data_IF_821446677418
#
_entry.id   IF_821446677418
#
_cell.length_a   1.000
_cell.length_b   1.000
_cell.length_c   1.000
_cell.angle_alpha   90.00
_cell.angle_beta   90.00
_cell.angle_gamma   90.00
#
_symmetry.space_group_name_H-M   'P 1'
#
loop_
_entity.id
_entity.type
_entity.pdbx_description
1 polymer ?
#
# COMPACT_ATOMS: atom_id res chain seq x y z
N UNK A 1 18.61 0.46 26.66
CA UNK A 1 19.51 0.43 25.76
C UNK A 1 19.67 0.09 24.34
N UNK A 2 18.09 0.25 23.74
CA UNK A 2 17.67 -0.88 22.95
C UNK A 2 16.60 0.29 21.34
N UNK A 3 16.41 1.04 22.01
CA UNK A 3 15.49 2.34 21.02
C UNK A 3 16.61 2.78 20.01
N UNK A 4 17.74 2.04 19.25
CA UNK A 4 17.80 2.65 18.45
C UNK A 4 17.51 3.24 17.44
N UNK A 5 17.41 4.99 16.78
CA UNK A 5 17.07 5.72 16.58
C UNK A 5 16.81 5.89 14.66
N UNK A 6 17.25 4.32 14.19
CA UNK A 6 17.27 3.20 13.21
C UNK A 6 15.33 3.68 12.68
N UNK A 7 15.27 3.74 11.68
CA UNK A 7 13.65 4.04 10.91
C UNK A 7 13.51 2.31 11.01
N UNK A 8 12.37 1.97 11.39
CA UNK A 8 12.09 0.51 11.24
C UNK A 8 12.46 -0.14 9.98
N UNK A 9 11.91 0.58 8.99
CA UNK A 9 12.49 -0.16 7.94
C UNK A 9 14.33 -1.00 7.64
N UNK A 10 14.97 0.02 8.57
CA UNK A 10 16.12 -0.36 8.50
C UNK A 10 16.60 -1.84 9.54
N UNK A 11 15.75 -1.44 10.48
CA UNK A 11 16.15 -2.58 11.48
C UNK A 11 15.44 -4.30 10.51
N UNK A 12 14.54 -4.21 9.81
CA UNK A 12 14.19 -5.13 9.21
C UNK A 12 15.28 -5.41 7.85
N UNK A 13 16.00 -4.02 7.35
CA UNK A 13 16.59 -4.77 6.36
C UNK A 13 17.74 -4.95 7.07
N UNK A 14 18.28 -4.67 8.12
CA UNK A 14 19.69 -5.32 8.86
C UNK A 14 19.10 -6.75 9.14
N UNK A 15 17.94 -7.18 9.76
CA UNK A 15 17.39 -8.62 9.92
C UNK A 15 17.44 -9.81 9.00
N UNK A 16 17.52 -8.89 7.11
CA UNK A 16 17.28 -9.59 6.23
C UNK A 16 18.55 -9.53 5.86
N UNK A 17 19.81 -8.91 5.94
CA UNK A 17 20.13 -8.78 5.29
C UNK A 17 22.07 -9.65 6.65
N UNK A 18 21.82 -9.94 7.66
CA UNK A 18 22.29 -10.12 8.90
C UNK A 18 22.32 -12.02 8.79
N UNK A 19 21.52 -12.41 8.01
CA UNK A 19 21.41 -14.06 8.02
C UNK A 19 21.41 -14.76 6.91
N UNK A 20 22.57 -14.37 5.87
CA UNK A 20 22.78 -15.49 4.84
C UNK A 20 22.29 -16.41 4.55
N UNK A 21 21.67 -16.91 3.62
CA UNK A 21 21.35 -18.39 3.62
C UNK A 21 19.97 -18.66 4.37
N UNK A 22 19.48 -18.40 5.67
CA UNK A 22 18.72 -18.58 6.29
C UNK A 22 17.12 -18.31 5.50
N UNK A 23 16.63 -19.24 5.62
CA UNK A 23 14.93 -19.36 4.95
C UNK A 23 14.10 -18.25 5.34
N UNK A 24 14.28 -17.94 6.88
CA UNK A 24 13.51 -16.99 7.83
C UNK A 24 14.42 -16.74 8.68
N UNK A 25 14.18 -15.35 9.41
CA UNK A 25 14.76 -15.09 10.66
C UNK A 25 13.66 -14.62 11.78
N UNK A 26 14.36 -14.80 13.18
CA UNK A 26 13.24 -14.11 14.19
C UNK A 26 13.84 -12.71 14.46
N UNK A 27 12.76 -12.06 14.77
CA UNK A 27 12.88 -10.74 15.93
C UNK A 27 11.91 -10.53 16.67
N UNK A 28 12.25 -9.61 17.90
CA UNK A 28 11.13 -9.11 18.50
C UNK A 28 10.85 -7.90 18.79
N UNK A 29 9.70 -7.52 18.17
CA UNK A 29 9.03 -6.67 17.88
C UNK A 29 8.37 -5.90 19.18
N UNK A 30 8.97 -5.17 20.01
CA UNK A 30 8.66 -5.11 21.63
C UNK A 30 8.66 -6.64 22.50
N UNK A 31 7.15 -6.56 22.64
CA UNK A 31 6.83 -8.11 23.63
C UNK A 31 6.84 -9.44 22.61
N UNK A 32 6.69 -8.94 21.35
CA UNK A 32 5.72 -9.46 19.88
C UNK A 32 7.06 -10.42 19.41
N UNK A 33 7.18 -11.59 19.32
CA UNK A 33 8.11 -12.43 18.47
C UNK A 33 7.55 -12.64 17.18
N UNK A 34 7.91 -11.76 16.15
CA UNK A 34 7.77 -11.80 14.44
C UNK A 34 8.70 -12.72 13.81
N UNK A 35 8.62 -12.92 12.64
CA UNK A 35 9.25 -13.85 11.28
C UNK A 35 9.54 -13.01 10.46
N UNK A 36 10.61 -12.54 9.81
CA UNK A 36 11.17 -12.11 8.90
C UNK A 36 11.15 -13.51 7.41
N UNK A 37 10.17 -13.60 6.42
CA UNK A 37 10.76 -14.96 5.76
C UNK A 37 11.05 -14.15 4.36
N UNK A 38 12.20 -14.94 4.32
CA UNK A 38 13.12 -14.69 3.23
C UNK A 38 13.35 -15.48 2.03
N UNK A 39 13.16 -16.50 1.80
CA UNK A 39 12.50 -17.29 0.78
C UNK A 39 11.36 -17.86 0.12
N UNK A 40 11.24 -17.18 -1.07
CA UNK A 40 10.15 -17.58 -1.89
C UNK A 40 9.47 -18.20 -2.15
N UNK A 41 9.65 -19.81 -1.98
CA UNK A 41 9.00 -20.87 -1.77
C UNK A 41 7.92 -20.53 -0.43
N UNK A 42 8.89 -20.33 0.47
CA UNK A 42 8.18 -20.25 1.99
C UNK A 42 7.58 -18.99 1.85
N UNK A 43 7.33 -17.84 1.17
CA UNK A 43 6.25 -16.92 0.68
C UNK A 43 4.93 -17.40 0.10
N UNK A 44 5.50 -18.14 -0.86
CA UNK A 44 4.03 -18.88 -1.75
C UNK A 44 3.59 -19.77 -1.24
N UNK A 45 4.29 -20.59 0.00
CA UNK A 45 3.21 -21.62 0.94
C UNK A 45 2.44 -20.80 1.65
N UNK A 46 3.02 -19.70 2.43
CA UNK A 46 2.32 -19.13 3.42
C UNK A 46 1.50 -18.40 2.69
N UNK A 47 1.90 -17.33 1.69
CA UNK A 47 0.61 -16.98 1.02
C UNK A 47 -0.36 -17.17 -0.06
N UNK A 48 0.01 -18.52 -0.59
CA UNK A 48 -0.98 -19.22 -1.56
C UNK A 48 -1.13 -20.49 -0.79
N UNK A 49 -0.19 -21.49 -0.65
CA UNK A 49 -0.54 -22.85 -0.14
C UNK A 49 -1.52 -22.47 0.65
N UNK A 50 -1.15 -22.38 2.48
CA UNK A 50 -1.39 -22.16 3.03
C UNK A 50 -2.29 -21.38 4.09
N UNK A 51 -2.58 -20.38 2.57
CA UNK A 51 -3.37 -18.87 2.95
C UNK A 51 -4.61 -18.65 3.89
N UNK A 52 -5.35 -20.08 3.74
CA UNK A 52 -6.16 -20.28 4.71
C UNK A 52 -5.99 -19.67 6.46
N UNK A 53 -4.71 -20.06 6.74
CA UNK A 53 -4.23 -20.60 7.86
C UNK A 53 -3.94 -18.77 8.43
N UNK A 54 -3.30 -17.83 7.49
CA UNK A 54 -2.41 -16.78 7.57
C UNK A 54 -3.37 -15.69 7.07
N UNK A 55 -4.68 -15.83 7.36
CA UNK A 55 -5.69 -14.80 6.75
C UNK A 55 -5.48 -13.31 7.49
N UNK A 56 -5.47 -13.08 8.54
CA UNK A 56 -5.01 -12.06 9.44
C UNK A 56 -4.03 -11.32 9.65
N UNK A 57 -3.98 -9.79 9.60
CA UNK A 57 -3.10 -9.16 9.14
C UNK A 57 -2.54 -8.38 10.58
N UNK A 58 -1.52 -8.30 11.39
CA UNK A 58 -0.86 -7.89 12.65
C UNK A 58 -1.72 -6.00 12.30
N UNK A 59 -2.16 -5.35 13.16
CA UNK A 59 -3.41 -4.55 13.67
C UNK A 59 -1.71 -3.30 13.89
N UNK A 60 -1.75 -2.54 13.32
CA UNK A 60 -0.88 -1.01 13.54
C UNK A 60 -1.46 -0.15 14.74
N UNK A 61 -2.86 0.22 14.83
CA UNK A 61 -3.39 0.69 15.41
C UNK A 61 -5.08 0.04 16.01
N UNK A 62 -5.69 0.05 16.92
CA UNK A 62 -6.56 -0.03 17.42
C UNK A 62 -7.71 0.41 17.01
N UNK A 63 -8.90 -0.72 16.75
CA UNK A 63 -9.72 0.32 16.02
C UNK A 63 -10.80 1.44 16.87
N UNK A 64 -10.84 1.35 17.74
CA UNK A 64 -11.49 2.32 18.63
C UNK A 64 -10.44 3.67 18.93
N UNK A 65 -9.52 3.42 19.06
CA UNK A 65 -8.46 4.55 18.71
C UNK A 65 -8.22 5.69 17.50
N UNK A 66 -8.44 4.58 16.30
CA UNK A 66 -8.37 5.20 15.18
C UNK A 66 -9.35 4.20 14.10
N UNK A 67 -10.74 4.61 13.92
CA UNK A 67 -11.65 4.09 13.40
C UNK A 67 -11.10 4.02 11.70
N UNK A 68 -11.13 5.08 11.39
CA UNK A 68 -10.87 4.97 9.72
C UNK A 68 -9.46 4.09 9.70
N UNK A 69 -8.63 3.95 10.01
CA UNK A 69 -7.39 2.83 9.64
C UNK A 69 -8.07 1.21 10.40
N UNK A 70 -8.79 1.20 11.71
CA UNK A 70 -9.16 0.15 12.31
C UNK A 70 -9.92 -0.52 10.94
N UNK A 71 -10.88 0.08 10.78
CA UNK A 71 -12.17 -0.05 9.30
C UNK A 71 -11.87 -0.40 7.81
N UNK A 72 -10.62 -0.18 7.72
CA UNK A 72 -9.84 -0.61 6.23
C UNK A 72 -9.54 -1.80 5.80
N UNK A 73 -9.62 -2.24 4.68
CA UNK A 73 -9.55 -3.61 3.94
C UNK A 73 -8.45 -4.07 4.45
N UNK A 74 -7.38 -3.78 4.57
CA UNK A 74 -6.44 -4.15 4.97
C UNK A 74 -5.92 -4.61 6.71
N UNK A 75 -7.16 -4.09 7.79
CA UNK A 75 -6.98 -3.85 9.54
C UNK A 75 -8.50 -5.25 9.39
N UNK A 76 -9.42 -4.76 8.61
CA UNK A 76 -10.52 -6.02 8.93
C UNK A 76 -9.87 -7.58 9.05
N UNK A 77 -10.45 -8.58 10.08
CA UNK A 77 -9.93 -10.00 10.00
C UNK A 77 -11.30 -10.59 9.78
N UNK A 78 -11.36 -11.71 9.66
CA UNK A 78 -12.03 -13.11 9.46
C UNK A 78 -13.09 -12.42 8.58
N UNK A 79 -14.78 -12.58 8.87
CA UNK A 79 -15.90 -12.67 7.98
C UNK A 79 -15.73 -11.51 7.82
N UNK A 80 -15.75 -10.05 8.64
CA UNK A 80 -15.82 -8.85 7.86
C UNK A 80 -14.49 -8.77 6.92
N UNK A 81 -13.89 -8.91 7.03
CA UNK A 81 -12.76 -8.83 5.59
C UNK A 81 -13.24 -9.36 4.46
N UNK A 82 -13.63 -10.98 4.61
CA UNK A 82 -14.37 -11.65 3.25
C UNK A 82 -15.45 -10.38 2.38
N UNK A 83 -16.42 -10.50 3.75
CA UNK A 83 -17.13 -9.67 3.06
C UNK A 83 -17.25 -8.10 2.14
N UNK A 84 -16.11 -7.78 2.63
CA UNK A 84 -15.79 -6.40 2.29
C UNK A 84 -15.31 -6.71 1.34
N UNK A 85 -14.14 -7.38 1.13
CA UNK A 85 -12.97 -8.22 0.16
C UNK A 85 -14.29 -8.01 -1.25
N UNK A 86 -14.87 -9.22 -0.88
CA UNK A 86 -16.15 -9.84 -1.62
C UNK A 86 -17.48 -8.84 -2.48
N UNK A 87 -17.36 -7.50 -1.62
CA UNK A 87 -18.14 -6.59 -2.25
C UNK A 87 -17.70 -5.66 -3.06
N UNK A 88 -16.66 -5.72 -2.88
CA UNK A 88 -15.40 -4.25 -3.39
C UNK A 88 -14.48 -4.74 -5.02
N UNK A 89 -14.31 -6.52 -4.96
CA UNK A 89 -14.00 -7.14 -5.74
C UNK A 89 -14.07 -7.06 -7.11
N UNK A 90 -15.87 -6.85 -7.32
CA UNK A 90 -16.54 -6.62 -8.34
C UNK A 90 -15.86 -5.40 -8.87
N UNK A 91 -15.99 -4.23 -8.61
CA UNK A 91 -15.17 -2.88 -9.21
C UNK A 91 -13.98 -2.82 -9.81
N UNK A 92 -12.88 -3.95 -9.73
CA UNK A 92 -11.78 -4.31 -10.54
C UNK A 92 -12.28 -4.96 -11.83
N UNK A 93 -12.93 -5.32 -11.96
CA UNK A 93 -13.05 -5.76 -13.02
C UNK A 93 -12.18 -5.16 -14.43
N UNK A 94 -12.00 -6.15 -15.48
CA UNK A 94 -10.90 -6.14 -16.66
C UNK A 94 -11.99 -4.19 -17.88
N UNK A 95 -13.03 -4.35 -17.46
CA UNK A 95 -13.99 -3.62 -18.39
C UNK A 95 -13.86 -2.07 -17.45
N UNK A 96 -13.97 -1.89 -16.17
CA UNK A 96 -13.97 -1.41 -15.19
C UNK A 96 -12.84 -0.35 -15.11
N UNK A 97 -11.70 -0.96 -15.02
CA UNK A 97 -10.48 -1.06 -14.90
C UNK A 97 -10.28 -0.10 -16.53
N UNK A 98 -10.30 -0.90 -17.56
CA UNK A 98 -10.75 -0.02 -18.85
C UNK A 98 -11.29 1.30 -19.01
N UNK A 99 -12.33 1.06 -17.95
CA UNK A 99 -13.39 2.85 -18.03
C UNK A 99 -12.26 3.75 -17.02
N UNK A 100 -11.49 3.00 -15.89
CA UNK A 100 -10.77 4.17 -15.39
C UNK A 100 -9.31 4.62 -15.52
N UNK A 101 -8.75 3.46 -16.59
CA UNK A 101 -7.91 3.82 -17.54
C UNK A 101 -8.04 5.28 -18.21
N UNK A 102 -9.06 5.70 -19.29
CA UNK A 102 -9.83 6.69 -19.55
C UNK A 102 -9.55 7.90 -19.02
N UNK A 103 -10.06 7.83 -17.65
CA UNK A 103 -10.61 8.90 -17.25
C UNK A 103 -8.66 9.01 -15.94
N UNK A 104 -8.09 8.15 -15.78
CA UNK A 104 -6.28 8.23 -15.84
C UNK A 104 -5.94 9.25 -16.59
N UNK A 105 -6.41 9.01 -17.74
CA UNK A 105 -5.74 9.57 -19.16
C UNK A 105 -6.04 10.99 -19.06
N UNK A 106 -7.12 11.30 -18.85
CA UNK A 106 -7.79 12.54 -19.31
C UNK A 106 -6.99 13.60 -18.10
N UNK A 107 -6.69 12.40 -16.71
CA UNK A 107 -6.21 13.56 -15.73
C UNK A 107 -4.55 13.69 -16.06
N UNK A 108 -4.08 12.77 -16.64
CA UNK A 108 -2.50 12.90 -17.08
C UNK A 108 -2.57 14.36 -18.25
N UNK A 109 -3.56 13.94 -18.96
CA UNK A 109 -3.57 15.29 -19.99
C UNK A 109 -3.88 16.92 -19.32
N UNK A 110 -4.61 16.62 -18.16
CA UNK A 110 -5.10 17.93 -17.39
C UNK A 110 -3.93 17.80 -16.73
N UNK A 111 -3.02 17.34 -16.13
CA UNK A 111 -1.70 17.57 -15.17
C UNK A 111 -0.50 17.74 -16.14
N UNK A 112 -0.18 17.34 -17.31
CA UNK A 112 0.77 17.93 -18.51
C UNK A 112 0.31 19.61 -18.84
N UNK A 113 -1.27 19.59 -19.50
CA UNK A 113 -1.44 21.28 -19.99
C UNK A 113 -1.39 22.22 -18.92
N UNK A 114 -1.14 21.62 -17.19
CA UNK A 114 -1.54 22.97 -16.24
C UNK A 114 0.68 23.27 -16.28
N UNK A 115 1.21 22.07 -16.73
CA UNK A 115 2.62 23.18 -16.74
C UNK A 115 2.68 23.38 -18.15
N UNK A 116 2.50 23.11 -19.28
CA UNK A 116 2.18 23.85 -20.45
C UNK A 116 1.82 25.49 -20.44
N UNK A 117 0.77 25.46 -19.89
CA UNK A 117 -0.14 26.98 -19.87
C UNK A 117 1.44 27.60 -18.64
N UNK A 118 1.46 27.48 -17.60
CA UNK A 118 2.36 27.81 -16.41
C UNK A 118 3.90 28.60 -17.36
N UNK A 119 4.28 27.76 -18.13
CA UNK A 119 5.50 27.50 -18.51
C UNK A 119 5.68 28.47 -19.82
N UNK A 120 5.38 30.02 -19.48
CA UNK A 120 5.62 30.98 -20.19
C UNK A 120 7.00 31.55 -19.97
N UNK A 121 7.98 30.82 -18.79
CA UNK A 121 9.28 30.67 -18.70
C UNK A 121 10.38 29.45 -18.94
N UNK A 122 11.05 29.40 -19.59
CA UNK A 122 11.93 28.35 -20.40
C UNK A 122 12.11 27.13 -19.83
N UNK A 123 11.98 27.20 -18.14
CA UNK A 123 12.37 26.04 -17.28
C UNK A 123 11.42 26.25 -16.26
N UNK A 124 10.39 25.10 -15.51
CA UNK A 124 9.60 25.15 -14.35
C UNK A 124 10.29 24.38 -13.73
N UNK A 125 10.50 24.66 -12.15
CA UNK A 125 10.65 23.79 -11.00
C UNK A 125 10.11 23.55 -10.09
N UNK A 126 9.94 22.33 -10.08
CA UNK A 126 8.54 21.46 -9.18
C UNK A 126 9.12 20.42 -8.24
N UNK A 127 8.42 20.22 -7.11
CA UNK A 127 8.61 19.20 -5.79
C UNK A 127 7.66 18.27 -6.48
N UNK A 128 7.95 16.81 -7.09
CA UNK A 128 7.87 16.04 -7.66
C UNK A 128 6.64 15.35 -6.51
N UNK A 129 6.86 15.13 -4.68
CA UNK A 129 5.78 14.26 -4.15
C UNK A 129 4.99 15.54 -4.64
N UNK A 130 4.69 16.61 -4.21
CA UNK A 130 3.59 17.67 -4.09
C UNK A 130 2.81 17.19 -5.58
N UNK A 131 3.34 17.48 -6.60
CA UNK A 131 2.80 17.08 -7.93
C UNK A 131 1.83 16.19 -8.01
N UNK A 132 3.12 14.60 -7.72
CA UNK A 132 1.88 13.54 -7.90
C UNK A 132 0.92 13.39 -6.44
N UNK A 133 1.37 14.12 -5.91
CA UNK A 133 0.10 12.99 -4.71
C UNK A 133 -0.90 14.29 -5.20
N UNK A 134 -0.90 15.45 -5.68
CA UNK A 134 -2.05 16.18 -6.54
C UNK A 134 -2.67 15.34 -7.91
N UNK A 135 -1.91 15.05 -8.52
CA UNK A 135 -2.17 14.04 -9.89
C UNK A 135 -3.11 12.89 -9.39
N UNK A 136 -2.72 11.88 -8.48
CA UNK A 136 -3.14 10.70 -8.21
C UNK A 136 -4.19 11.06 -7.11
N UNK A 137 -4.44 11.93 -6.30
CA UNK A 137 -5.78 12.90 -6.22
C UNK A 137 -6.67 12.86 -6.87
N UNK A 138 -6.89 13.47 -7.77
CA UNK A 138 -7.67 14.01 -8.89
C UNK A 138 -7.76 12.54 -9.33
N UNK A 139 -6.93 11.45 -10.17
CA UNK A 139 -7.02 10.15 -10.29
C UNK A 139 -8.33 9.83 -9.51
N UNK A 140 -7.82 9.51 -8.22
CA UNK A 140 -8.80 8.25 -7.50
C UNK A 140 -9.79 9.43 -7.07
N UNK A 141 -10.65 10.43 -6.49
CA UNK A 141 -11.44 11.32 -6.98
C UNK A 141 -12.26 11.28 -8.45
N UNK A 142 -11.65 11.17 -9.47
CA UNK A 142 -12.79 11.07 -10.53
C UNK A 142 -12.77 9.46 -10.95
N UNK A 143 -11.64 8.69 -10.52
CA UNK A 143 -12.20 7.65 -10.65
C UNK A 143 -13.35 6.66 -9.64
N UNK A 144 -13.05 6.98 -8.69
CA UNK A 144 -13.75 5.94 -7.62
C UNK A 144 -15.00 6.62 -7.01
N UNK A 145 -15.10 7.93 -7.23
CA UNK A 145 -15.94 9.14 -6.81
C UNK A 145 -16.85 9.79 -7.63
N UNK A 146 -16.09 10.14 -9.16
CA UNK A 146 -16.81 10.56 -10.15
C UNK A 146 -16.98 12.31 -9.71
N UNK A 147 -16.12 12.52 -9.04
CA UNK A 147 -15.77 14.04 -8.61
C UNK A 147 -15.04 14.72 -9.58
N UNK A 148 -15.34 14.97 -10.79
CA UNK A 148 -14.47 16.38 -12.23
C UNK A 148 -14.48 17.78 -11.94
#
# INVERSE_FOLDING_TARGET
MILQLNPMADNFRLLYDGFPGARFAGMYQLARPVLAIRDPELIKQITVKDFDHFIDHSQFVPEECEPLWGKNLFSLKGERWKEMRATLSPSFTSSKMKAMFNIMSECAERFVNHFRVEGSEDTVTVEFKDIFTRFTNDVIASASFGIN
#
